data_IF_934482093281
#
_entry.id   IF_934482093281
#
_cell.length_a   1.000
_cell.length_b   1.000
_cell.length_c   1.000
_cell.angle_alpha   90.00
_cell.angle_beta   90.00
_cell.angle_gamma   90.00
#
_symmetry.space_group_name_H-M   'P 1'
#
loop_
_entity.id
_entity.type
_entity.pdbx_description
1 polymer ?
#
# COMPACT_ATOMS: atom_id res chain seq x y z
N UNK A 1 -20.26 5.60 -10.22
CA UNK A 1 -19.03 5.56 -10.62
C UNK A 1 -18.41 5.84 -9.34
N UNK A 2 -17.99 4.59 -8.22
CA UNK A 2 -17.25 4.71 -6.95
C UNK A 2 -16.19 5.70 -6.42
N UNK A 3 -15.85 6.53 -6.07
CA UNK A 3 -14.70 7.16 -5.47
C UNK A 3 -13.63 6.30 -4.75
N UNK A 4 -12.61 7.07 -4.90
CA UNK A 4 -11.96 6.29 -4.23
C UNK A 4 -10.51 7.38 -4.09
N UNK A 5 -9.57 6.79 -2.86
CA UNK A 5 -9.22 7.99 -2.39
C UNK A 5 -7.92 6.93 -1.56
N UNK A 6 -6.80 7.38 -1.47
CA UNK A 6 -5.32 6.86 -1.01
C UNK A 6 -4.25 7.72 -0.20
N UNK A 7 -3.95 6.72 0.33
CA UNK A 7 -2.78 7.61 1.56
C UNK A 7 -1.62 6.31 1.49
N UNK A 8 -0.97 7.43 1.24
CA UNK A 8 0.68 6.96 1.12
C UNK A 8 1.24 7.26 2.44
N UNK A 9 1.88 6.46 2.89
CA UNK A 9 3.49 6.52 4.10
C UNK A 9 4.55 6.53 3.51
N UNK A 10 5.28 7.64 3.32
CA UNK A 10 6.31 8.19 2.89
C UNK A 10 7.89 8.36 4.16
N UNK A 11 9.04 7.32 3.56
CA UNK A 11 9.95 7.67 4.07
C UNK A 11 10.70 9.05 4.37
N UNK A 12 11.13 9.89 5.54
CA UNK A 12 11.52 11.08 5.47
C UNK A 12 13.03 10.88 5.53
N UNK A 13 13.81 11.36 4.79
CA UNK A 13 15.39 11.18 5.05
C UNK A 13 16.03 13.09 5.09
N UNK A 14 16.98 12.78 5.18
CA UNK A 14 18.25 14.51 5.74
C UNK A 14 18.07 14.14 4.00
N UNK A 15 17.78 15.62 3.76
CA UNK A 15 18.97 15.94 2.09
C UNK A 15 19.86 15.80 2.00
N UNK A 16 20.94 16.13 3.06
CA UNK A 16 21.91 16.04 2.38
C UNK A 16 22.95 14.62 2.83
N UNK A 17 22.81 13.40 3.75
CA UNK A 17 23.21 12.53 4.11
C UNK A 17 22.25 11.23 3.54
N UNK A 18 21.04 11.35 3.06
CA UNK A 18 19.84 10.11 3.13
C UNK A 18 19.74 9.36 3.61
N UNK A 19 20.41 9.62 4.93
CA UNK A 19 19.54 8.54 6.06
C UNK A 19 18.36 9.00 6.24
N UNK A 20 17.88 8.03 6.76
CA UNK A 20 16.23 8.15 7.89
C UNK A 20 16.66 9.40 8.88
N UNK A 21 15.39 10.40 8.76
CA UNK A 21 15.44 11.75 9.68
C UNK A 21 14.16 11.50 10.40
N UNK A 22 14.50 11.37 11.77
CA UNK A 22 13.23 11.44 13.27
C UNK A 22 12.65 13.01 13.37
N UNK A 23 11.91 13.52 12.19
CA UNK A 23 11.32 14.52 12.70
C UNK A 23 10.09 14.39 12.04
N UNK A 24 9.49 13.53 11.19
CA UNK A 24 8.02 13.42 11.02
C UNK A 24 6.59 13.88 11.93
N UNK A 25 6.47 13.90 13.09
CA UNK A 25 6.01 14.80 14.23
C UNK A 25 6.12 16.32 13.90
N UNK A 26 6.94 16.52 14.07
CA UNK A 26 7.13 17.91 13.47
C UNK A 26 7.41 18.50 12.36
N UNK A 27 7.76 18.10 11.09
CA UNK A 27 7.23 18.11 9.67
C UNK A 27 5.85 18.00 9.83
N UNK A 28 4.75 17.76 10.17
CA UNK A 28 3.60 17.48 9.69
C UNK A 28 2.58 18.54 10.83
N UNK A 29 3.21 18.80 11.98
CA UNK A 29 2.83 19.82 12.65
C UNK A 29 3.00 21.55 12.30
N UNK A 30 3.61 21.38 11.30
CA UNK A 30 3.47 22.56 10.62
C UNK A 30 2.62 22.47 9.57
N UNK A 31 2.12 21.45 9.34
CA UNK A 31 1.36 21.91 7.68
C UNK A 31 -0.19 21.75 8.60
N UNK A 32 -0.96 22.40 7.79
CA UNK A 32 -2.64 22.73 8.53
C UNK A 32 -3.45 21.01 8.24
N UNK A 33 -3.93 20.90 8.83
CA UNK A 33 -4.69 19.73 9.04
C UNK A 33 -5.72 19.05 8.02
N UNK A 34 -5.54 20.25 7.07
CA UNK A 34 -6.20 20.13 5.79
C UNK A 34 -5.80 20.86 4.61
N UNK A 35 -5.39 20.47 3.90
CA UNK A 35 -4.95 21.64 2.56
C UNK A 35 -6.10 22.38 1.52
N UNK A 36 -5.66 23.36 1.45
CA UNK A 36 -6.56 24.05 0.01
C UNK A 36 -7.14 23.00 -1.10
N UNK A 37 -6.55 22.03 -1.07
CA UNK A 37 -6.78 20.95 -2.18
C UNK A 37 -6.83 19.78 -1.76
N UNK A 38 -7.98 19.47 -0.32
CA UNK A 38 -8.49 18.75 0.43
C UNK A 38 -7.38 17.06 0.94
N UNK A 39 -6.08 17.85 0.61
CA UNK A 39 -4.86 16.53 0.98
C UNK A 39 -5.36 17.16 2.79
N UNK A 40 -4.40 15.74 3.37
CA UNK A 40 -3.80 15.80 4.29
C UNK A 40 -2.71 15.35 5.18
N UNK A 41 -1.90 15.91 5.61
CA UNK A 41 -0.75 15.46 6.07
C UNK A 41 -0.06 15.45 7.26
N UNK A 42 0.21 13.89 7.87
CA UNK A 42 0.32 13.57 9.12
C UNK A 42 1.07 12.99 9.72
N UNK A 43 1.67 13.22 11.14
CA UNK A 43 2.47 12.23 11.91
C UNK A 43 2.31 10.49 11.27
N UNK A 44 3.05 9.81 11.76
CA UNK A 44 2.79 8.21 11.95
C UNK A 44 3.88 7.36 13.03
N UNK A 45 3.38 6.49 13.36
CA UNK A 45 3.91 5.51 14.39
C UNK A 45 5.74 5.39 14.44
N UNK A 46 6.09 6.10 13.71
CA UNK A 46 7.87 6.06 13.54
C UNK A 46 7.94 7.73 13.14
N UNK A 47 9.17 8.37 13.82
CA UNK A 47 9.36 9.54 13.48
C UNK A 47 9.60 10.04 12.22
N UNK A 48 10.61 8.82 11.35
CA UNK A 48 11.03 8.76 10.45
C UNK A 48 9.82 8.68 9.28
N UNK A 49 8.56 8.80 9.44
CA UNK A 49 7.60 8.71 8.33
C UNK A 49 6.64 9.68 8.81
N UNK A 50 6.30 10.15 7.35
CA UNK A 50 5.11 11.48 7.09
C UNK A 50 4.05 10.30 5.88
N UNK A 51 2.64 10.44 6.23
CA UNK A 51 1.44 10.11 6.11
C UNK A 51 0.62 11.34 5.40
N UNK A 52 0.43 10.83 4.02
CA UNK A 52 -0.46 11.87 3.15
C UNK A 52 -1.61 10.87 2.75
N UNK A 53 -2.71 11.87 2.89
CA UNK A 53 -4.27 11.45 2.48
C UNK A 53 -5.13 12.10 1.80
N UNK A 54 -5.35 11.57 0.51
CA UNK A 54 -5.62 12.24 -0.86
C UNK A 54 -7.00 12.47 -0.69
N UNK A 55 -7.84 13.57 -1.41
CA UNK A 55 -9.20 13.48 -1.94
C UNK A 55 -9.65 12.77 -2.33
N UNK A 56 -10.74 11.89 -2.77
CA UNK A 56 -11.62 11.11 -2.79
C UNK A 56 -11.48 11.45 -4.49
N UNK A 57 -11.20 10.31 -5.42
CA UNK A 57 -11.35 10.86 -6.98
C UNK A 57 -11.94 9.42 -7.98
N UNK A 58 -12.76 9.97 -8.96
CA UNK A 58 -13.33 8.99 -9.81
C UNK A 58 -12.98 8.57 -11.27
N UNK A 59 -11.46 9.28 -11.18
CA UNK A 59 -10.97 8.43 -12.53
C UNK A 59 -9.65 8.19 -12.46
N UNK A 60 -8.46 7.25 -13.28
CA UNK A 60 -7.64 7.48 -12.74
C UNK A 60 -6.21 8.59 -13.01
N UNK A 61 -6.64 9.61 -13.81
CA UNK A 61 -6.12 10.65 -13.98
C UNK A 61 -5.80 11.64 -12.70
N UNK A 62 -7.09 11.77 -12.04
CA UNK A 62 -7.62 12.77 -11.10
C UNK A 62 -7.14 11.85 -9.64
N UNK A 63 -6.62 10.24 -9.19
CA UNK A 63 -6.00 9.69 -8.83
C UNK A 63 -4.04 10.37 -8.74
N UNK A 64 -3.57 9.99 -10.07
CA UNK A 64 -2.23 10.62 -10.14
C UNK A 64 -2.18 11.42 -10.01
N UNK A 65 -3.17 12.59 -10.52
CA UNK A 65 -3.19 14.20 -9.42
C UNK A 65 -3.51 14.38 -8.00
N UNK A 66 -3.80 13.83 -7.66
CA UNK A 66 -4.01 13.92 -6.53
C UNK A 66 -2.95 13.49 -5.43
N UNK A 67 -2.25 11.69 -6.23
CA UNK A 67 -0.95 11.56 -5.71
C UNK A 67 0.06 12.50 -5.39
N UNK A 68 0.38 12.83 -7.03
CA UNK A 68 1.55 14.03 -7.54
C UNK A 68 1.49 15.27 -6.28
N UNK A 69 -0.19 15.53 -5.78
CA UNK A 69 -0.15 16.53 -5.28
C UNK A 69 0.14 16.43 -3.90
N UNK A 70 -0.19 15.39 -3.08
CA UNK A 70 0.13 14.92 -1.72
C UNK A 70 1.39 14.71 -1.56
N UNK A 71 2.41 14.13 -2.56
CA UNK A 71 3.81 13.95 -2.83
C UNK A 71 4.76 15.18 -2.66
N UNK A 72 4.03 16.05 -3.48
CA UNK A 72 4.90 17.64 -3.36
C UNK A 72 4.25 18.16 -1.99
N UNK A 73 3.29 17.83 -1.24
CA UNK A 73 2.49 18.44 -0.25
C UNK A 73 3.32 18.16 0.69
N UNK A 74 3.92 16.33 1.31
CA UNK A 74 5.16 15.65 1.97
C UNK A 74 6.60 16.17 1.73
N UNK A 75 7.07 16.43 0.67
CA UNK A 75 8.16 17.18 0.34
C UNK A 75 8.09 18.56 0.56
N UNK A 76 7.03 19.33 1.14
CA UNK A 76 7.16 20.71 1.04
C UNK A 76 7.62 21.01 2.87
N UNK A 77 6.37 20.12 3.57
CA UNK A 77 6.66 19.27 5.17
C UNK A 77 8.39 19.35 5.03
N UNK A 78 8.81 17.93 4.76
CA UNK A 78 10.06 17.28 4.90
C UNK A 78 10.85 18.29 4.50
N UNK A 79 10.96 19.48 3.54
CA UNK A 79 12.05 20.80 3.48
C UNK A 79 11.90 21.83 4.45
N UNK A 80 10.98 21.59 5.37
CA UNK A 80 10.94 22.67 6.41
C UNK A 80 11.82 22.17 7.78
N UNK A 81 12.01 20.96 7.65
CA UNK A 81 12.83 20.09 8.44
C UNK A 81 14.76 19.77 8.41
N UNK A 82 14.74 19.94 7.12
CA UNK A 82 16.00 19.85 6.23
C UNK A 82 15.89 18.27 5.98
N UNK A 83 14.32 17.64 5.33
CA UNK A 83 14.43 16.73 4.81
C UNK A 83 14.13 16.44 3.45
N UNK A 84 13.89 15.71 2.78
CA UNK A 84 13.14 15.07 1.51
C UNK A 84 12.34 13.92 2.37
N UNK A 85 11.36 13.65 1.46
CA UNK A 85 10.01 12.37 1.36
C UNK A 85 10.80 11.23 -0.07
N UNK A 86 10.74 10.29 0.47
CA UNK A 86 11.09 8.71 -1.03
C UNK A 86 9.90 7.97 -0.13
N UNK A 87 9.28 7.33 -1.41
CA UNK A 87 7.92 6.39 -1.50
C UNK A 87 8.55 4.89 -1.47
N UNK A 88 9.27 4.87 -0.21
CA UNK A 88 10.24 3.90 0.21
C UNK A 88 9.29 2.75 1.01
N UNK A 89 8.53 2.16 0.87
CA UNK A 89 8.85 0.62 1.87
C UNK A 89 9.09 0.38 3.52
N UNK A 90 10.52 0.40 2.89
CA UNK A 90 11.39 0.42 4.24
C UNK A 90 12.86 0.90 3.92
N UNK A 91 13.63 1.47 4.73
CA UNK A 91 14.38 2.04 4.79
C UNK A 91 15.55 0.85 4.38
N UNK A 92 16.38 1.06 3.43
CA UNK A 92 17.03 0.45 2.60
C UNK A 92 17.96 0.17 3.83
N UNK A 93 18.67 0.74 4.31
CA UNK A 93 19.97 1.68 5.10
C UNK A 93 19.66 0.78 6.71
N UNK A 94 20.71 1.00 7.12
CA UNK A 94 20.30 0.67 9.00
C UNK A 94 19.80 1.88 9.49
N UNK A 95 18.80 1.39 10.13
CA UNK A 95 18.16 2.21 10.96
C UNK A 95 17.93 1.89 12.32
N UNK A 96 17.85 2.60 13.54
CA UNK A 96 16.86 2.60 14.69
C UNK A 96 15.99 3.54 14.71
N UNK A 97 14.52 3.02 14.45
CA UNK A 97 13.28 3.71 14.44
C UNK A 97 12.82 4.92 15.91
N UNK A 98 12.55 5.38 15.83
CA UNK A 98 12.11 6.93 16.94
C UNK A 98 10.71 6.65 16.95
N UNK A 99 9.83 5.88 17.38
CA UNK A 99 8.41 6.24 17.97
C UNK A 99 7.96 7.56 18.33
N UNK A 100 7.14 8.21 17.78
CA UNK A 100 6.30 9.31 17.68
C UNK A 100 5.61 9.75 19.75
N UNK A 101 5.70 11.12 19.77
CA UNK A 101 5.71 11.54 20.80
C UNK A 101 4.20 11.02 21.41
N UNK A 102 3.59 10.67 20.84
CA UNK A 102 2.08 10.28 21.57
C UNK A 102 1.86 9.28 22.92
N UNK A 103 1.32 9.43 23.57
CA UNK A 103 0.42 8.68 24.31
C UNK A 103 0.31 7.48 23.72
N UNK A 104 -0.53 7.25 22.91
CA UNK A 104 -0.64 6.04 22.33
C UNK A 104 0.13 5.31 21.67
N UNK A 105 1.26 5.61 21.51
CA UNK A 105 2.60 5.41 20.47
C UNK A 105 3.84 4.60 21.73
N UNK A 106 3.13 5.42 22.40
CA UNK A 106 4.23 4.88 23.89
C UNK A 106 3.76 3.51 24.42
N UNK A 107 2.49 3.50 24.53
CA UNK A 107 1.72 2.86 24.98
C UNK A 107 2.19 1.20 24.07
N UNK A 108 1.62 1.23 22.98
CA UNK A 108 2.30 0.59 21.49
C UNK A 108 3.48 -0.14 21.73
N UNK A 109 4.82 0.88 21.86
CA UNK A 109 5.94 0.23 22.41
C UNK A 109 6.01 -0.24 23.84
N UNK A 110 5.51 -0.12 24.83
CA UNK A 110 5.55 -1.08 25.86
C UNK A 110 5.14 -2.02 25.86
N UNK A 111 3.94 -2.56 25.02
CA UNK A 111 3.27 -3.38 24.73
C UNK A 111 3.83 -4.64 24.12
N UNK A 112 4.47 -4.24 22.80
CA UNK A 112 4.61 -5.14 21.85
C UNK A 112 6.40 -4.86 21.73
N UNK A 113 6.86 -4.17 22.13
CA UNK A 113 8.75 -3.87 22.74
C UNK A 113 9.43 -3.77 21.08
N UNK A 114 9.70 -4.94 21.06
CA UNK A 114 10.79 -4.96 19.81
C UNK A 114 9.99 -4.76 18.44
N UNK A 115 8.76 -5.37 18.23
CA UNK A 115 8.33 -5.68 17.20
C UNK A 115 7.99 -4.02 16.46
N UNK A 116 7.31 -3.32 18.22
CA UNK A 116 7.37 -1.80 17.52
C UNK A 116 8.46 -0.70 17.31
N UNK A 117 9.41 -1.37 18.22
CA UNK A 117 11.24 -0.81 17.87
C UNK A 117 11.48 -0.97 16.40
N UNK A 118 11.09 -1.99 16.11
CA UNK A 118 12.09 -1.86 15.00
C UNK A 118 10.75 -1.54 13.31
N UNK A 119 9.74 -1.73 14.13
CA UNK A 119 8.66 -1.47 12.55
C UNK A 119 8.48 -0.12 12.16
N UNK A 120 9.59 0.44 10.93
CA UNK A 120 9.47 1.33 9.74
C UNK A 120 9.04 0.85 8.67
N UNK A 121 7.82 0.93 8.20
CA UNK A 121 7.52 0.64 6.93
C UNK A 121 6.39 1.29 6.95
N UNK A 122 6.32 1.41 5.62
CA UNK A 122 5.46 2.74 4.66
C UNK A 122 4.77 1.82 3.84
N UNK A 123 3.29 2.11 4.00
CA UNK A 123 1.85 1.52 3.10
C UNK A 123 1.52 2.02 2.08
N UNK A 124 0.62 1.73 1.74
CA UNK A 124 -0.03 2.24 0.29
C UNK A 124 -1.49 2.08 1.12
N UNK A 125 -2.60 2.67 1.59
CA UNK A 125 -3.80 2.33 1.67
C UNK A 125 -5.00 2.87 0.79
N UNK A 126 -5.64 2.12 0.33
CA UNK A 126 -6.67 2.47 -1.14
C UNK A 126 -8.17 2.34 -0.22
N UNK A 127 -8.89 3.41 0.09
CA UNK A 127 -10.00 4.06 -0.08
C UNK A 127 -11.20 3.47 -0.78
N UNK A 128 -12.20 2.67 -1.00
CA UNK A 128 -13.06 2.12 -2.00
C UNK A 128 -14.25 2.75 -1.26
N UNK A 129 -15.53 3.42 -2.00
CA UNK A 129 -17.30 3.96 -1.87
C UNK A 129 -17.17 2.93 -1.25
N UNK A 130 -18.32 2.37 -0.44
CA UNK A 130 -19.55 1.84 -0.43
C UNK A 130 -20.87 1.94 0.17
N UNK A 131 -21.79 1.55 -0.76
CA UNK A 131 -23.64 1.64 -0.32
C UNK A 131 -23.58 1.67 0.83
N UNK A 132 -23.01 0.37 1.39
CA UNK A 132 -23.43 -0.22 2.94
C UNK A 132 -22.46 -1.17 3.69
N UNK A 133 -22.67 -1.19 5.19
CA UNK A 133 -21.42 -2.34 5.65
C UNK A 133 -22.03 -3.57 4.85
N UNK A 134 -23.12 -4.14 4.69
CA UNK A 134 -23.52 -4.99 3.88
C UNK A 134 -23.00 -5.78 2.52
N UNK A 135 -22.76 -4.59 2.12
CA UNK A 135 -21.93 -4.49 0.65
C UNK A 135 -20.56 -4.50 1.12
N UNK A 136 -19.94 -3.75 2.27
CA UNK A 136 -18.72 -3.84 2.09
C UNK A 136 -18.07 -4.88 2.59
N UNK A 137 -19.08 -5.86 2.84
CA UNK A 137 -18.15 -7.56 3.98
C UNK A 137 -18.67 -8.30 2.73
N UNK A 138 -19.72 -8.17 2.17
CA UNK A 138 -19.53 -8.84 0.40
C UNK A 138 -18.44 -8.96 -1.05
N UNK A 139 -18.07 -7.40 -0.69
CA UNK A 139 -16.92 -7.30 -1.42
C UNK A 139 -15.39 -8.07 -0.40
N UNK A 140 -15.31 -7.69 0.81
CA UNK A 140 -14.23 -7.84 0.93
C UNK A 140 -14.18 -9.33 0.79
N UNK A 141 -15.03 -10.73 0.98
CA UNK A 141 -15.12 -11.53 1.47
C UNK A 141 -14.97 -11.82 -0.43
N UNK A 142 -14.77 -11.34 -1.17
CA UNK A 142 -14.76 -11.94 -2.40
C UNK A 142 -13.04 -11.04 -3.12
N UNK A 143 -12.98 -9.98 -2.65
CA UNK A 143 -11.82 -9.23 -3.31
C UNK A 143 -10.47 -10.16 -2.65
N UNK A 144 -10.43 -10.84 -1.52
CA UNK A 144 -9.28 -11.10 -0.28
C UNK A 144 -8.77 -12.22 -1.53
N UNK A 145 -9.10 -12.72 -2.16
CA UNK A 145 -8.39 -14.05 -2.85
C UNK A 145 -7.26 -13.32 -3.98
N UNK A 146 -7.76 -11.92 -4.59
CA UNK A 146 -6.63 -11.27 -5.54
C UNK A 146 -5.95 -10.17 -4.81
N UNK A 147 -5.90 -10.04 -3.23
CA UNK A 147 -5.04 -9.39 -2.81
C UNK A 147 -3.67 -9.65 -2.84
N UNK A 148 -2.98 -10.86 -2.96
CA UNK A 148 -1.94 -11.53 -3.38
C UNK A 148 -1.30 -10.63 -4.91
N UNK A 149 -2.01 -10.64 -5.60
CA UNK A 149 -1.63 -10.10 -6.91
C UNK A 149 -1.40 -8.45 -6.89
N UNK A 150 -2.30 -7.62 -5.96
CA UNK A 150 -2.19 -6.46 -5.71
C UNK A 150 -0.92 -6.42 -5.22
N UNK A 151 -0.15 -6.88 -4.06
CA UNK A 151 0.66 -7.11 -3.03
C UNK A 151 2.17 -7.32 -4.14
N UNK A 152 2.30 -8.54 -5.70
CA UNK A 152 2.75 -8.72 -6.54
C UNK A 152 3.25 -7.32 -7.23
N UNK A 153 2.25 -6.42 -7.88
CA UNK A 153 2.12 -5.54 -8.44
C UNK A 153 2.66 -4.50 -7.48
N UNK A 154 2.45 -4.27 -6.58
CA UNK A 154 2.95 -2.97 -5.81
C UNK A 154 4.44 -3.44 -4.90
N UNK A 155 5.12 -4.65 -5.02
CA UNK A 155 6.52 -4.77 -4.38
C UNK A 155 7.46 -3.52 -4.69
N UNK A 156 7.83 -3.16 -3.89
CA UNK A 156 8.64 -1.72 -3.78
C UNK A 156 10.01 -1.87 -2.45
N UNK A 157 9.69 -3.31 -1.39
CA UNK A 157 10.51 -3.38 -0.27
C UNK A 157 11.47 -4.32 -0.61
N UNK A 158 12.45 -4.36 -1.14
CA UNK A 158 13.58 -5.75 -1.18
C UNK A 158 15.17 -5.36 -0.31
N UNK A 159 14.81 -4.10 0.14
CA UNK A 159 16.36 -4.12 1.15
C UNK A 159 15.70 -3.72 2.75
N UNK A 160 16.12 -4.14 3.75
CA UNK A 160 16.23 -4.03 4.98
C UNK A 160 17.31 -4.19 5.87
N UNK A 161 17.49 -3.02 6.67
CA UNK A 161 18.81 -3.04 7.81
C UNK A 161 20.34 -3.20 6.87
N UNK A 162 19.77 -2.45 5.78
CA UNK A 162 21.42 -2.59 4.83
C UNK A 162 21.57 -4.08 4.26
N UNK A 163 20.58 -4.74 4.37
CA UNK A 163 20.66 -6.01 3.03
C UNK A 163 19.53 -6.07 2.34
N UNK A 164 20.32 -6.93 0.87
CA UNK A 164 18.91 -7.89 0.07
C UNK A 164 18.28 -8.52 1.08
N UNK A 165 17.08 -8.43 0.72
CA UNK A 165 16.63 -9.32 1.83
C UNK A 165 15.93 -11.23 0.66
N UNK A 166 16.39 -10.29 -0.38
CA UNK A 166 15.89 -11.57 -1.53
C UNK A 166 13.93 -11.95 -1.67
N UNK A 167 13.65 -11.10 -0.86
CA UNK A 167 11.97 -10.43 -1.22
C UNK A 167 11.69 -8.99 -2.13
N UNK A 168 10.58 -8.97 -2.91
CA UNK A 168 10.26 -8.33 -3.73
C UNK A 168 9.44 -7.20 -2.66
N UNK A 169 8.67 -7.77 -1.39
CA UNK A 169 7.91 -6.97 -0.46
C UNK A 169 8.51 -7.83 1.06
N UNK A 170 9.57 -7.16 1.21
CA UNK A 170 9.80 -7.39 2.97
C UNK A 170 8.97 -6.31 3.81
N UNK A 171 8.40 -5.52 3.78
CA UNK A 171 7.34 -4.66 3.91
C UNK A 171 6.10 -5.50 4.77
N UNK A 172 5.69 -6.55 3.50
CA UNK A 172 5.06 -7.58 4.20
C UNK A 172 5.55 -8.23 5.27
N UNK A 173 6.53 -9.18 5.11
CA UNK A 173 7.03 -9.72 6.24
C UNK A 173 7.08 -9.19 7.17
N UNK A 174 7.37 -7.92 7.54
CA UNK A 174 8.01 -7.13 8.42
C UNK A 174 6.84 -6.60 9.46
N UNK A 175 5.84 -6.49 8.55
CA UNK A 175 4.27 -5.87 9.10
C UNK A 175 3.46 -7.51 9.38
N UNK A 176 3.77 -8.27 9.04
CA UNK A 176 3.47 -9.44 9.80
C UNK A 176 3.74 -10.23 10.61
N UNK A 177 4.45 -9.42 11.62
CA UNK A 177 4.48 -9.76 12.95
C UNK A 177 4.04 -9.06 13.73
N UNK A 178 3.00 -8.19 13.30
CA UNK A 178 1.24 -7.55 14.28
C UNK A 178 0.65 -8.67 14.52
N UNK A 179 0.11 -8.94 15.56
CA UNK A 179 -1.05 -9.95 16.11
C UNK A 179 -2.20 -10.24 15.04
N UNK A 180 -2.54 -8.79 14.41
CA UNK A 180 -3.91 -9.07 13.71
C UNK A 180 -3.26 -8.64 12.40
N UNK A 181 -2.13 -8.84 11.92
CA UNK A 181 -2.05 -8.93 10.19
C UNK A 181 -2.06 -9.91 9.65
N UNK A 182 -2.57 -9.09 8.30
CA UNK A 182 -2.65 -10.94 7.26
C UNK A 182 -4.30 -11.22 6.75
N UNK A 183 -4.42 -11.57 6.12
CA UNK A 183 -5.31 -12.09 5.25
C UNK A 183 -6.46 -12.67 6.64
N UNK A 184 -7.79 -12.91 6.41
CA UNK A 184 -8.69 -13.18 7.15
C UNK A 184 -9.81 -14.02 6.42
N UNK A 185 -10.24 -15.18 6.98
CA UNK A 185 -11.55 -15.95 6.39
C UNK A 185 -12.77 -15.05 5.88
N UNK A 186 -13.70 -15.52 5.23
CA UNK A 186 -14.60 -14.92 5.10
C UNK A 186 -15.68 -14.37 6.17
N UNK A 187 -16.32 -13.37 6.13
CA UNK A 187 -17.67 -13.18 6.88
C UNK A 187 -18.53 -13.53 6.83
N UNK A 188 -19.14 -13.49 5.53
CA UNK A 188 -20.53 -13.71 5.45
C UNK A 188 -21.57 -12.90 5.17
N UNK A 189 -21.56 -11.85 6.72
CA UNK A 189 -22.04 -10.43 7.17
C UNK A 189 -21.71 -9.46 7.25
N UNK A 190 -21.89 -8.65 7.62
CA UNK A 190 -21.87 -7.08 8.80
C UNK A 190 -22.06 -8.13 9.56
N UNK A 191 -23.19 -8.68 10.42
CA UNK A 191 -22.95 -8.68 11.94
C UNK A 191 -22.10 -10.16 12.08
N UNK A 192 -20.89 -10.85 11.27
CA UNK A 192 -20.92 -11.44 11.40
C UNK A 192 -18.79 -10.50 12.03
N UNK A 193 -19.03 -9.80 11.07
CA UNK A 193 -18.03 -8.86 10.86
C UNK A 193 -17.41 -8.19 11.99
N UNK A 194 -18.30 -7.75 12.47
CA UNK A 194 -18.57 -6.97 13.87
C UNK A 194 -18.80 -7.83 15.28
N UNK A 195 -18.95 -8.98 14.81
CA UNK A 195 -18.59 -9.79 15.87
C UNK A 195 -17.20 -10.35 16.29
N UNK A 196 -16.84 -10.53 14.72
CA UNK A 196 -15.27 -11.03 14.98
C UNK A 196 -14.72 -10.03 15.50
N UNK A 197 -14.43 -8.53 15.09
CA UNK A 197 -13.92 -7.76 15.05
C UNK A 197 -13.97 -6.89 16.81
N UNK A 198 -15.32 -6.98 17.36
CA UNK A 198 -15.70 -7.35 18.54
C UNK A 198 -14.77 -7.97 19.65
N UNK A 199 -14.73 -9.59 19.10
CA UNK A 199 -13.75 -10.60 19.97
C UNK A 199 -12.23 -10.53 19.96
N UNK A 200 -11.64 -9.67 18.71
CA UNK A 200 -10.35 -9.59 18.67
C UNK A 200 -10.34 -8.54 19.58
N UNK A 201 -10.63 -7.33 19.73
CA UNK A 201 -10.68 -6.15 20.59
C UNK A 201 -10.75 -6.65 22.01
N UNK A 202 -12.07 -7.53 22.39
CA UNK A 202 -11.62 -8.21 23.70
C UNK A 202 -11.30 -9.19 24.25
N UNK A 203 -10.10 -9.49 23.20
CA UNK A 203 -8.49 -10.43 23.94
C UNK A 203 -7.98 -9.57 24.08
N UNK A 204 -7.59 -7.63 24.59
CA UNK A 204 -7.08 -6.95 24.92
C UNK A 204 -5.46 -7.03 24.03
N UNK A 205 -5.52 -7.68 23.29
CA UNK A 205 -3.93 -7.32 22.56
C UNK A 205 -3.93 -6.47 21.43
N UNK A 206 -4.68 -5.93 20.57
CA UNK A 206 -4.87 -4.78 20.35
C UNK A 206 -5.53 -3.37 21.20
N UNK A 207 -4.23 -2.22 21.26
CA UNK A 207 -4.83 -1.69 22.32
C UNK A 207 -6.51 -0.93 21.87
N UNK A 208 -6.67 -0.73 20.49
CA UNK A 208 -7.93 0.37 19.67
C UNK A 208 -8.03 -0.30 18.67
N UNK A 209 -9.54 -0.20 18.12
CA UNK A 209 -9.84 -0.88 16.37
C UNK A 209 -8.59 -0.16 15.54
N UNK A 210 -7.73 0.27 15.56
CA UNK A 210 -6.71 1.29 14.70
C UNK A 210 -6.06 -0.07 14.30
N UNK A 211 -4.89 -0.81 15.57
CA UNK A 211 -4.23 -2.04 15.60
C UNK A 211 -4.94 -3.16 14.86
N UNK A 212 -6.38 -3.36 14.26
CA UNK A 212 -7.08 -4.18 13.01
C UNK A 212 -6.07 -4.14 11.97
N UNK A 213 -5.19 -4.48 11.83
CA UNK A 213 -4.22 -4.89 10.65
C UNK A 213 -4.50 -5.52 9.24
N UNK A 214 -5.89 -6.23 9.22
CA UNK A 214 -5.80 -6.83 8.10
C UNK A 214 -5.37 -6.72 6.65
N UNK A 215 -5.36 -7.41 5.94
CA UNK A 215 -5.00 -6.70 4.67
C UNK A 215 -5.84 -5.87 3.91
N UNK A 216 -7.41 -6.47 3.96
CA UNK A 216 -8.54 -5.64 3.99
C UNK A 216 -9.23 -5.14 5.48
N UNK A 217 -9.83 -4.01 5.33
CA UNK A 217 -10.77 -4.00 5.99
C UNK A 217 -11.83 -3.07 5.65
N UNK A 218 -13.37 -2.75 6.67
CA UNK A 218 -14.08 -1.74 6.40
C UNK A 218 -13.17 -0.58 7.19
N UNK A 219 -13.44 0.76 6.72
CA UNK A 219 -12.90 1.89 7.36
C UNK A 219 -13.85 2.08 8.81
N UNK A 220 -13.63 2.36 9.93
CA UNK A 220 -14.01 2.91 10.86
C UNK A 220 -14.89 4.32 10.92
N UNK A 221 -13.97 5.01 9.97
CA UNK A 221 -14.40 6.19 10.03
C UNK A 221 -14.75 7.20 8.53
N UNK A 222 -15.02 6.39 7.24
CA UNK A 222 -15.05 6.57 6.12
C UNK A 222 -15.59 5.14 5.81
N UNK A 223 -17.03 5.37 4.85
CA UNK A 223 -17.96 4.41 4.26
C UNK A 223 -17.26 3.94 2.99
N UNK A 224 -15.73 2.92 3.31
CA UNK A 224 -15.20 2.31 2.42
C UNK A 224 -14.46 1.43 2.51
N UNK A 225 -14.50 0.44 2.22
CA UNK A 225 -13.31 -0.65 2.44
C UNK A 225 -12.23 -0.55 1.93
N UNK A 226 -10.96 -0.66 2.44
CA UNK A 226 -9.65 -0.51 2.86
C UNK A 226 -9.04 -1.34 2.58
N UNK A 227 -8.65 -1.52 1.51
CA UNK A 227 -7.07 -2.66 1.47
C UNK A 227 -5.84 -1.46 1.44
N UNK A 228 -5.44 -2.86 2.25
CA UNK A 228 -3.80 -2.27 3.51
C UNK A 228 -2.84 -2.92 2.71
N UNK A 229 -3.10 -3.92 1.86
CA UNK A 229 -1.91 -5.11 1.75
C UNK A 229 -0.58 -4.34 1.10
N UNK A 230 -0.61 -3.63 0.23
CA UNK A 230 0.14 -2.67 -0.95
C UNK A 230 1.67 -2.06 -0.20
N UNK A 231 2.50 -2.40 -0.84
CA UNK A 231 3.64 -1.49 -0.49
C UNK A 231 3.71 0.33 -1.11
N UNK A 232 3.84 1.03 -0.62
CA UNK A 232 3.82 2.20 -1.21
C UNK A 232 4.90 2.27 -2.71
N UNK A 233 4.12 2.55 -3.85
CA UNK A 233 4.71 2.46 -5.09
C UNK A 233 5.67 3.91 -5.51
N UNK A 234 6.77 2.79 -5.61
CA UNK A 234 8.20 3.99 -5.93
C UNK A 234 7.65 4.82 -7.26
N UNK A 235 6.88 4.93 -8.24
CA UNK A 235 6.28 6.01 -8.84
C UNK A 235 5.22 6.46 -9.09
N UNK A 236 4.69 7.80 -9.07
CA UNK A 236 2.97 7.94 -9.13
C UNK A 236 2.43 7.29 -9.78
N UNK A 237 2.68 6.41 -10.84
CA UNK A 237 1.94 5.94 -12.26
C UNK A 237 1.59 5.12 -11.68
N UNK A 238 2.28 4.22 -10.85
CA UNK A 238 2.19 3.03 -10.55
C UNK A 238 1.13 2.57 -9.18
N UNK A 239 1.30 3.85 -8.43
CA UNK A 239 0.66 3.72 -7.60
C UNK A 239 -1.28 4.32 -7.67
N UNK A 240 -1.54 5.29 -9.13
CA UNK A 240 -2.17 5.47 -9.41
C UNK A 240 -3.27 4.09 -10.34
N UNK A 241 -2.28 3.30 -10.95
CA UNK A 241 -3.22 2.31 -11.66
C UNK A 241 -3.52 0.90 -10.76
N UNK A 242 -2.25 0.55 -9.50
CA UNK A 242 -2.98 -0.28 -8.01
C UNK A 242 -4.28 0.45 -7.48
N UNK A 243 -4.19 1.52 -6.99
CA UNK A 243 -5.24 2.32 -6.46
C UNK A 243 -6.75 1.97 -7.91
N UNK A 244 -6.61 2.53 -9.17
CA UNK A 244 -7.78 1.85 -9.91
C UNK A 244 -8.18 0.22 -9.78
N UNK A 245 -6.93 0.03 -9.81
CA UNK A 245 -7.23 -1.73 -10.14
C UNK A 245 -8.59 -2.43 -8.99
N UNK A 246 -7.71 -1.76 -7.77
CA UNK A 246 -8.61 -1.79 -6.64
C UNK A 246 -10.12 -1.23 -6.37
N UNK A 247 -10.43 -0.26 -7.09
CA UNK A 247 -11.30 0.35 -7.56
C UNK A 247 -12.15 -0.45 -8.40
N UNK A 248 -12.14 -1.26 -9.36
CA UNK A 248 -12.66 -1.68 -10.10
C UNK A 248 -12.67 -3.23 -9.54
N UNK A 249 -11.79 -3.86 -8.85
CA UNK A 249 -12.27 -5.17 -8.26
C UNK A 249 -13.12 -4.93 -7.09
N UNK A 250 -13.58 -3.59 -6.38
CA UNK A 250 -14.19 -3.51 -5.03
C UNK A 250 -15.87 -3.22 -6.41
N UNK A 251 -16.12 -2.69 -7.42
CA UNK A 251 -17.23 -2.63 -7.90
C UNK A 251 -17.66 -3.85 -8.66
N UNK A 252 -16.23 -4.58 -9.39
CA UNK A 252 -17.04 -5.66 -9.77
C UNK A 252 -17.27 -6.31 -8.78
N UNK A 253 -16.87 -6.58 -7.59
CA UNK A 253 -17.12 -7.53 -6.61
C UNK A 253 -19.08 -7.31 -5.74
N UNK A 254 -18.46 -6.10 -5.92
CA UNK A 254 -20.12 -5.51 -5.35
C UNK A 254 -20.90 -5.66 -6.78
N UNK A 255 -21.11 -6.00 -7.76
CA UNK A 255 -21.64 -6.08 -8.98
C UNK A 255 -21.97 -7.70 -8.79
N UNK A 256 -21.39 -8.43 -8.40
CA UNK A 256 -21.56 -10.24 -8.43
C UNK A 256 -21.91 -10.38 -7.09
N UNK A 257 -22.51 -9.40 -6.71
CA UNK A 257 -23.09 -9.81 -4.69
C UNK A 257 -24.04 -11.07 -4.94
N UNK A 258 -24.25 -11.61 -5.83
CA UNK A 258 -25.53 -12.55 -6.09
C UNK A 258 -24.65 -13.86 -6.08
N UNK A 259 -23.07 -14.02 -6.42
CA UNK A 259 -22.78 -14.89 -6.36
C UNK A 259 -21.98 -15.70 -5.42
N UNK A 260 -21.72 -16.71 -5.02
CA UNK A 260 -20.72 -17.17 -3.81
C UNK A 260 -19.50 -16.81 -3.93
N UNK A 261 -19.28 -16.16 -2.74
CA UNK A 261 -17.52 -15.75 -2.27
C UNK A 261 -16.44 -16.81 -2.65
N UNK A 262 -15.20 -16.72 -2.78
CA UNK A 262 -14.53 -17.92 -3.00
C UNK A 262 -14.24 -18.38 -1.62
N UNK A 263 -14.14 -19.50 -1.26
CA UNK A 263 -13.85 -20.41 0.03
C UNK A 263 -12.45 -20.44 0.02
N UNK A 264 -11.59 -20.06 -0.41
CA UNK A 264 -10.06 -19.96 0.18
C UNK A 264 -9.66 -19.28 1.90
N UNK A 265 -9.48 -20.40 2.69
CA UNK A 265 -8.99 -20.08 4.21
C UNK A 265 -7.81 -19.09 4.08
N UNK A 266 -7.85 -18.24 5.17
CA UNK A 266 -6.86 -17.57 5.41
C UNK A 266 -5.36 -17.95 5.44
N UNK A 267 -5.62 -19.11 5.79
CA UNK A 267 -4.39 -20.06 5.96
C UNK A 267 -3.31 -20.22 4.80
N UNK A 268 -4.33 -20.28 3.61
CA UNK A 268 -3.69 -20.72 2.19
C UNK A 268 -3.08 -19.35 1.61
N UNK A 269 -4.32 -17.95 1.83
CA UNK A 269 -3.85 -17.10 1.60
C UNK A 269 -2.84 -16.39 2.30
N UNK A 270 -2.26 -16.82 3.04
CA UNK A 270 -0.83 -16.38 4.05
C UNK A 270 0.53 -17.20 2.78
N UNK A 271 -0.13 -18.06 2.35
CA UNK A 271 0.73 -18.57 1.58
C UNK A 271 1.19 -17.98 0.27
N UNK A 272 -0.22 -17.78 -0.30
CA UNK A 272 -0.33 -16.87 -1.39
C UNK A 272 0.17 -15.31 -1.58
N UNK A 273 0.21 -14.93 -0.50
CA UNK A 273 0.42 -13.37 0.21
C UNK A 273 1.96 -13.41 0.27
N UNK A 274 2.90 -14.88 0.88
CA UNK A 274 3.82 -15.11 1.06
C UNK A 274 4.40 -15.23 -0.15
N UNK A 275 4.19 -16.00 -1.26
CA UNK A 275 4.64 -16.09 -2.75
C UNK A 275 4.96 -15.01 -3.59
N UNK A 276 3.45 -13.85 -3.03
CA UNK A 276 3.77 -12.80 -3.70
C UNK A 276 4.90 -12.10 -3.29
N UNK A 277 4.77 -11.33 -1.94
CA UNK A 277 5.55 -10.84 -1.51
C UNK A 277 7.38 -11.48 -2.10
N UNK A 278 7.50 -12.93 -1.85
CA UNK A 278 8.93 -13.01 -1.83
C UNK A 278 9.37 -12.72 -3.65
N UNK A 279 8.64 -12.77 -4.38
CA UNK A 279 8.57 -12.93 -6.21
C UNK A 279 8.38 -11.62 -7.02
N UNK A 280 7.15 -10.56 -6.46
CA UNK A 280 6.30 -10.07 -6.68
C UNK A 280 6.29 -10.28 -8.42
N UNK A 281 6.17 -9.69 -9.77
CA UNK A 281 5.10 -10.28 -10.42
C UNK A 281 6.89 -10.80 -11.65
N UNK A 282 7.68 -10.89 -10.72
CA UNK A 282 9.27 -11.68 -11.64
C UNK A 282 9.06 -12.90 -11.81
N UNK A 283 8.21 -14.11 -10.96
CA UNK A 283 8.53 -15.80 -11.12
C UNK A 283 7.08 -16.07 -11.09
N UNK A 284 6.32 -16.63 -10.24
CA UNK A 284 4.98 -17.36 -10.16
C UNK A 284 4.18 -16.31 -9.31
N UNK A 285 2.94 -16.32 -8.99
CA UNK A 285 1.82 -16.18 -8.38
C UNK A 285 0.64 -17.11 -8.46
N UNK A 286 0.30 -17.54 -7.10
CA UNK A 286 -0.79 -18.73 -7.02
C UNK A 286 -1.95 -18.09 -7.95
N UNK A 287 -2.74 -18.79 -8.59
CA UNK A 287 -4.00 -18.48 -9.56
C UNK A 287 -5.13 -18.27 -8.67
N UNK A 288 -6.03 -17.22 -8.23
CA UNK A 288 -7.01 -17.50 -7.67
C UNK A 288 -8.46 -18.60 -7.77
N UNK A 289 -8.16 -19.07 -9.07
CA UNK A 289 -9.01 -19.84 -10.19
C UNK A 289 -8.94 -21.38 -9.53
N UNK A 290 -7.65 -21.80 -9.45
CA UNK A 290 -7.28 -22.72 -9.23
C UNK A 290 -6.49 -23.36 -8.51
N UNK A 291 -5.50 -22.30 -7.01
CA UNK A 291 -5.21 -22.67 -6.02
C UNK A 291 -3.83 -22.58 -6.65
N UNK A 292 -3.33 -22.91 -7.93
CA UNK A 292 -1.77 -23.42 -8.59
C UNK A 292 -0.93 -22.26 -9.11
N UNK A 293 0.35 -22.69 -8.86
CA UNK A 293 1.43 -21.66 -9.08
C UNK A 293 1.44 -21.59 -10.52
N UNK A 294 1.54 -20.67 -11.12
CA UNK A 294 1.77 -19.98 -12.77
C UNK A 294 2.13 -18.75 -12.77
N UNK A 295 2.79 -18.72 -14.01
CA UNK A 295 3.55 -17.01 -14.11
C UNK A 295 2.74 -16.09 -14.11
N UNK A 296 3.14 -15.12 -13.19
CA UNK A 296 2.71 -13.85 -12.55
C UNK A 296 1.89 -13.32 -13.79
N UNK A 297 2.35 -13.23 -14.76
CA UNK A 297 1.87 -12.21 -16.01
C UNK A 297 0.89 -13.09 -16.48
N UNK A 298 0.13 -14.59 -16.29
CA UNK A 298 -1.15 -14.74 -16.43
C UNK A 298 -2.05 -14.55 -15.33
N UNK A 299 -1.31 -14.71 -14.29
CA UNK A 299 -2.67 -14.27 -13.04
C UNK A 299 -2.78 -12.95 -13.19
N UNK A 300 -2.03 -11.87 -13.53
CA UNK A 300 -2.34 -10.54 -13.42
C UNK A 300 -3.35 -9.98 -14.68
N UNK A 301 -2.96 -11.03 -16.23
CA UNK A 301 -4.06 -11.12 -17.03
C UNK A 301 -5.24 -11.36 -16.81
N UNK A 302 -5.65 -12.62 -15.79
CA UNK A 302 -6.77 -12.84 -15.28
C UNK A 302 -7.23 -11.96 -13.89
N UNK A 303 -6.65 -11.11 -13.53
CA UNK A 303 -7.53 -9.63 -12.66
C UNK A 303 -7.95 -8.83 -13.45
N UNK A 304 -7.15 -8.46 -14.39
CA UNK A 304 -7.45 -7.86 -15.91
C UNK A 304 -8.93 -8.14 -16.64
N UNK A 305 -8.83 -9.53 -17.20
CA UNK A 305 -10.23 -9.81 -17.70
C UNK A 305 -11.96 -9.57 -16.45
N UNK A 306 -11.19 -9.85 -15.38
CA UNK A 306 -12.12 -9.99 -14.40
C UNK A 306 -12.49 -8.63 -14.65
N UNK A 307 -11.67 -7.47 -13.72
CA UNK A 307 -12.27 -6.03 -14.07
C UNK A 307 -12.79 -5.58 -15.04
N UNK A 308 -12.06 -6.14 -15.77
CA UNK A 308 -12.31 -5.35 -17.77
C UNK A 308 -13.72 -4.47 -18.15
N UNK A 309 -14.49 -5.30 -17.53
CA UNK A 309 -16.34 -4.67 -18.06
C UNK A 309 -16.21 -3.28 -16.85
N UNK A 310 -15.63 -3.48 -15.43
CA UNK A 310 -15.80 -2.04 -14.88
C UNK A 310 -14.61 -0.96 -15.54
N UNK A 311 -13.32 -1.29 -15.77
CA UNK A 311 -12.45 -1.01 -16.38
C UNK A 311 -13.02 0.21 -17.96
N UNK A 312 -13.44 -0.74 -18.68
CA UNK A 312 -14.68 -0.03 -19.71
C UNK A 312 -15.39 0.55 -19.51
N UNK A 313 -16.46 0.44 -18.45
CA UNK A 313 -17.59 1.08 -17.82
C UNK A 313 -16.85 2.73 -17.45
N UNK A 314 -15.63 2.47 -16.82
CA UNK A 314 -15.32 4.09 -16.24
C UNK A 314 -14.39 4.82 -17.12
N UNK A 315 -14.03 4.33 -18.58
CA UNK A 315 -12.89 4.60 -19.07
C UNK A 315 -11.48 4.82 -19.31
N UNK A 316 -11.20 3.73 -17.99
CA UNK A 316 -9.73 3.33 -17.71
C UNK A 316 -9.19 2.41 -18.36
N UNK A 317 -9.84 1.27 -19.16
CA UNK A 317 -9.12 0.10 -19.68
C UNK A 317 -8.06 0.88 -20.49
N UNK A 318 -8.04 1.16 -21.18
CA UNK A 318 -6.15 1.46 -22.08
C UNK A 318 -5.38 2.12 -21.21
N UNK A 319 -5.39 3.06 -20.48
CA UNK A 319 -4.25 3.26 -19.40
C UNK A 319 -3.86 2.62 -18.12
N UNK A 320 -4.82 1.66 -17.68
CA UNK A 320 -4.49 -0.12 -17.15
C UNK A 320 -4.02 -0.43 -17.62
N UNK A 321 -4.28 -1.05 -18.75
CA UNK A 321 -3.92 -2.13 -19.65
C UNK A 321 -1.99 -1.64 -19.41
N UNK A 322 -2.16 -0.36 -20.36
CA UNK A 322 -0.61 0.02 -20.75
C UNK A 322 0.25 0.43 -19.44
N UNK A 323 -0.33 0.74 -18.35
CA UNK A 323 0.36 0.94 -16.89
C UNK A 323 0.53 -0.79 -16.54
N UNK A 324 0.09 -1.40 -16.55
CA UNK A 324 0.58 -2.69 -16.04
C UNK A 324 1.40 -3.50 -17.05
N UNK A 325 1.19 -3.57 -18.44
CA UNK A 325 2.76 -3.59 -19.18
C UNK A 325 3.77 -3.50 -18.78
N UNK A 326 3.74 -2.45 -19.14
CA UNK A 326 5.04 -1.40 -18.12
C UNK A 326 5.41 -1.66 -16.61
N UNK A 327 4.25 -2.11 -16.02
CA UNK A 327 5.23 -3.04 -14.84
C UNK A 327 5.42 -4.20 -15.08
N UNK A 328 4.95 -5.25 -15.80
CA UNK A 328 5.27 -6.44 -16.22
C UNK A 328 6.73 -6.46 -17.02
N UNK A 329 6.59 -5.47 -17.72
CA UNK A 329 8.13 -4.99 -18.49
C UNK A 329 9.01 -4.45 -17.75
N UNK A 330 9.53 -3.72 -17.63
CA UNK A 330 9.99 -2.70 -16.13
C UNK A 330 10.31 -3.22 -15.11
N UNK A 331 9.44 -4.09 -14.24
CA UNK A 331 9.35 -4.63 -12.86
C UNK A 331 9.02 -3.59 -12.49
N UNK A 332 8.76 -4.34 -10.80
CA UNK A 332 8.37 -3.26 -9.87
C UNK A 332 9.19 -1.86 -9.17
N UNK A 333 8.99 -1.60 -8.02
CA UNK A 333 9.56 -0.98 -7.50
C UNK A 333 11.06 -1.12 -6.76
N UNK A 334 11.01 -2.72 -6.54
CA UNK A 334 11.69 -3.73 -5.96
C UNK A 334 13.17 -3.85 -6.99
N UNK A 335 12.75 -3.92 -8.39
CA UNK A 335 13.14 -4.28 -8.96
C UNK A 335 14.07 -3.14 -9.77
N UNK A 336 13.62 -1.78 -9.59
CA UNK A 336 14.09 -0.37 -10.01
C UNK A 336 15.23 -0.65 -8.73
N UNK A 337 14.87 -0.72 -7.61
CA UNK A 337 15.94 -0.28 -6.52
C UNK A 337 17.20 -1.17 -6.66
N UNK A 338 16.65 -2.30 -6.89
CA UNK A 338 18.22 -3.70 -7.17
C UNK A 338 18.92 -2.63 -8.01
N UNK A 339 18.72 -2.53 -9.37
CA UNK A 339 19.23 -2.23 -10.27
C UNK A 339 20.22 -0.52 -9.74
N UNK A 340 19.52 -0.21 -8.86
CA UNK A 340 20.30 1.23 -8.43
C UNK A 340 21.12 0.58 -7.72
N UNK A 341 21.44 -0.36 -7.01
CA UNK A 341 22.02 -0.78 -5.49
C UNK A 341 23.21 -1.34 -6.66
N UNK A 342 23.01 -2.12 -7.57
CA UNK A 342 24.06 -2.66 -8.53
C UNK A 342 24.95 -1.96 -9.01
N UNK A 343 24.99 -0.71 -9.16
CA UNK A 343 26.13 0.08 -9.83
C UNK A 343 27.44 0.39 -8.81
N UNK A 344 27.39 0.26 -7.63
CA UNK A 344 28.25 0.95 -6.78
C UNK A 344 28.10 -0.31 -5.28
N UNK A 345 27.04 -1.41 -5.60
CA UNK A 345 26.46 -1.63 -3.71
C UNK A 345 26.17 -0.68 -2.72
N UNK A 346 25.59 0.20 -2.95
CA UNK A 346 25.19 1.53 -1.92
C UNK A 346 24.42 1.88 -1.79
N UNK A 347 23.51 1.02 -0.53
CA UNK A 347 21.74 1.78 -0.40
C UNK A 347 21.82 3.34 -0.53
N UNK A 348 22.71 4.29 -0.25
CA UNK A 348 22.54 5.67 -0.90
C UNK A 348 22.20 5.67 -2.34
N UNK A 349 22.39 4.56 -3.27
CA UNK A 349 22.00 4.88 -4.55
C UNK A 349 20.70 4.44 -4.32
N UNK A 350 19.93 3.58 -4.27
CA UNK A 350 18.73 3.47 -4.20
C UNK A 350 18.08 4.47 -3.44
N UNK A 351 18.13 5.37 -2.50
CA UNK A 351 17.34 6.39 -1.54
C UNK A 351 17.43 7.09 -2.72
N UNK A 352 18.56 7.65 -3.27
CA UNK A 352 19.40 9.08 -4.45
C UNK A 352 17.81 8.61 -5.56
N UNK A 353 17.63 7.58 -5.77
CA UNK A 353 17.12 7.17 -6.96
C UNK A 353 15.90 7.07 -6.99
N UNK A 354 15.11 6.62 -5.65
CA UNK A 354 13.95 6.52 -4.80
C UNK A 354 12.95 7.96 -4.84
N UNK A 355 13.80 8.88 -4.76
CA UNK A 355 13.91 10.52 -4.49
C UNK A 355 13.75 11.17 -5.54
N UNK A 356 14.24 10.96 -6.78
CA UNK A 356 13.76 10.88 -8.50
C UNK A 356 12.47 10.22 -8.58
N UNK A 357 12.71 9.28 -8.44
CA UNK A 357 11.00 8.50 -8.82
C UNK A 357 9.57 8.81 -7.95
N UNK A 358 9.87 8.98 -7.26
CA UNK A 358 8.62 9.60 -5.76
C UNK A 358 8.03 11.23 -6.61
N UNK A 359 8.93 12.15 -7.14
CA UNK A 359 8.49 13.31 -8.05
C UNK A 359 8.39 13.18 -9.62
N UNK A 360 8.87 11.89 -9.77
CA UNK A 360 8.64 12.27 -11.52
C UNK A 360 7.71 11.45 -12.11
N UNK A 361 7.09 12.29 -12.76
CA UNK A 361 5.67 11.76 -13.48
C UNK A 361 6.33 11.50 -15.46
N UNK A 362 6.03 10.00 -16.00
CA UNK A 362 6.70 9.45 -17.01
C UNK A 362 6.12 10.52 -18.24
N UNK A 363 4.85 11.32 -18.13
CA UNK A 363 3.93 11.78 -19.43
C UNK A 363 4.84 12.28 -20.23
N UNK A 364 6.56 12.80 -20.28
CA UNK A 364 7.25 14.13 -20.63
C UNK A 364 7.75 13.31 -21.93
N UNK A 365 7.67 11.67 -22.05
CA UNK A 365 8.61 11.23 -23.50
C UNK A 365 7.58 10.90 -24.54
N UNK A 366 6.46 11.71 -24.43
CA UNK A 366 5.15 11.68 -25.79
C UNK A 366 4.94 12.77 -26.84
N UNK A 367 5.51 14.13 -26.59
CA UNK A 367 5.41 15.24 -26.91
C UNK A 367 6.46 15.82 -28.21
N UNK A 368 7.52 14.93 -28.03
CA UNK A 368 8.34 15.47 -29.25
C UNK A 368 8.72 14.48 -30.32
N UNK A 369 7.61 14.52 -30.80
CA UNK A 369 7.54 13.94 -32.31
C UNK A 369 6.80 14.47 -33.25
#
# INVERSE_FOLDING_TARGET
VRTFGVEEELLLVDASTLEPLPAGDWAASLQKETTSTGHQVTAELQQEQIEVASPPQTTMAGQLDAILTGRALAEEAAANVGGRVAALPTAPGRVDPHLGPTSRYRRIGERFGLIAAEQLTNGFHIHVSIESRDEGVTVLDRIRVWLPTLLALSANSPFWQGADTGYASYRYQAWSRWPTAGPVDPYGSADAYERHQAAVLATGVPLDAGMLYDDVRLSEHQPTVEVRIADVCLAPSDAAVIATLTRALVETAARESDRPAPEVPASLLRLWSWQASHSGVQDRLIDPTTGTPVPAGDVVARLLDVVRPVLNDYGDEERVDAAVAQILEDGTGARKQRQAYAAREDVRDVVAAALEATHTYAADRGHDR
#
